data_IF_036049255495
#
_entry.id   IF_036049255495
#
_cell.length_a   1.000
_cell.length_b   1.000
_cell.length_c   1.000
_cell.angle_alpha   90.00
_cell.angle_beta   90.00
_cell.angle_gamma   90.00
#
_symmetry.space_group_name_H-M   'P 1'
#
loop_
_entity.id
_entity.type
_entity.pdbx_description
1 polymer ?
#
# COMPACT_ATOMS: atom_id res chain seq x y z
N UNK A 1 -11.83 9.25 11.86
CA UNK A 1 -10.23 9.84 10.73
C UNK A 1 -10.61 7.99 9.82
N UNK A 2 -10.78 7.99 8.84
CA UNK A 2 -10.55 7.32 7.52
C UNK A 2 -9.41 7.72 6.82
N UNK A 3 -8.53 6.44 6.81
CA UNK A 3 -6.98 6.62 6.73
C UNK A 3 -6.50 6.00 5.58
N UNK A 4 -5.64 5.64 4.78
CA UNK A 4 -5.72 4.54 3.49
C UNK A 4 -4.45 5.13 2.67
N UNK A 5 -3.80 3.92 2.02
CA UNK A 5 -2.74 3.78 0.99
C UNK A 5 -3.24 2.75 -0.02
N UNK A 6 -1.98 2.78 -1.35
CA UNK A 6 -2.32 1.76 -1.99
C UNK A 6 -0.98 0.98 -1.83
N UNK A 7 -0.55 -0.51 -1.74
CA UNK A 7 0.37 -1.26 -2.03
C UNK A 7 1.40 -0.63 -2.77
N UNK A 8 1.02 0.41 -3.91
CA UNK A 8 2.26 0.42 -5.20
C UNK A 8 1.62 2.34 -5.11
N UNK A 9 2.40 3.14 -4.37
CA UNK A 9 2.15 4.05 -4.03
C UNK A 9 3.09 5.23 -5.26
N UNK A 10 4.12 4.46 -5.20
CA UNK A 10 5.90 5.21 -5.91
C UNK A 10 5.63 5.26 -7.30
N UNK A 11 5.36 4.40 -8.26
CA UNK A 11 5.73 3.93 -9.21
C UNK A 11 5.15 5.49 -10.66
N UNK A 12 4.45 6.02 -9.74
CA UNK A 12 3.59 7.31 -10.84
C UNK A 12 4.71 8.24 -10.44
N UNK A 13 5.56 8.87 -9.40
CA UNK A 13 6.02 9.54 -8.95
C UNK A 13 7.83 9.20 -8.77
N UNK A 14 8.23 8.10 -9.40
CA UNK A 14 9.51 8.29 -9.21
C UNK A 14 10.65 7.85 -10.76
N UNK A 15 11.59 8.12 -11.51
CA UNK A 15 12.54 8.34 -12.45
C UNK A 15 12.27 6.39 -12.15
N UNK A 16 11.89 6.06 -13.86
CA UNK A 16 11.87 4.53 -14.24
C UNK A 16 13.11 4.06 -14.81
N UNK A 17 14.17 4.41 -14.04
CA UNK A 17 15.98 4.31 -14.90
C UNK A 17 17.14 3.86 -13.40
N UNK A 18 15.97 4.05 -12.42
CA UNK A 18 16.75 3.80 -11.19
C UNK A 18 17.42 2.17 -11.37
N UNK A 19 18.08 1.97 -11.70
CA UNK A 19 18.92 0.36 -11.91
C UNK A 19 20.59 0.44 -10.96
N UNK A 20 20.63 0.99 -10.49
CA UNK A 20 21.85 1.27 -9.44
C UNK A 20 21.79 1.73 -8.25
N UNK A 21 22.95 1.43 -6.93
CA UNK A 21 22.44 2.04 -5.80
C UNK A 21 23.26 3.65 -6.35
N UNK A 22 24.11 3.57 -6.75
CA UNK A 22 24.39 5.12 -7.62
C UNK A 22 23.30 5.97 -7.56
N UNK A 23 22.69 5.28 -8.85
CA UNK A 23 21.36 6.30 -9.27
C UNK A 23 20.17 6.03 -8.62
N UNK A 24 20.36 5.12 -7.78
CA UNK A 24 19.17 5.95 -5.99
C UNK A 24 19.93 6.71 -5.16
N UNK A 25 21.42 6.89 -5.17
CA UNK A 25 21.21 8.08 -4.39
C UNK A 25 21.21 9.27 -4.85
N UNK A 26 21.72 9.27 -6.24
CA UNK A 26 21.87 10.78 -6.95
C UNK A 26 19.35 11.06 -6.83
N UNK A 27 18.78 10.19 -7.14
CA UNK A 27 17.63 10.21 -6.85
C UNK A 27 17.05 10.68 -5.38
N UNK A 28 17.47 10.51 -4.43
CA UNK A 28 17.60 10.72 -3.04
C UNK A 28 17.97 11.93 -2.41
N UNK A 29 19.02 12.28 -2.86
CA UNK A 29 19.59 13.55 -3.07
C UNK A 29 18.76 15.05 -3.80
N UNK A 30 18.54 14.26 -4.51
CA UNK A 30 17.33 15.02 -5.42
C UNK A 30 15.84 15.24 -4.66
N UNK A 31 15.28 14.39 -4.14
CA UNK A 31 13.81 13.97 -3.44
C UNK A 31 13.98 14.76 -2.27
N UNK A 32 15.17 14.62 -1.72
CA UNK A 32 15.51 15.16 0.02
C UNK A 32 16.66 16.26 -0.04
N UNK A 33 16.71 16.93 -0.35
CA UNK A 33 18.03 18.09 -0.50
C UNK A 33 18.12 18.41 0.78
N UNK A 34 17.77 18.47 1.67
CA UNK A 34 18.16 18.32 3.31
C UNK A 34 18.83 17.65 4.17
N UNK A 35 18.89 16.24 3.56
CA UNK A 35 19.61 14.86 3.46
C UNK A 35 20.97 15.02 3.28
N UNK A 36 21.59 14.53 4.33
CA UNK A 36 22.93 14.55 4.72
C UNK A 36 23.64 13.50 4.22
N UNK A 37 25.00 12.93 3.74
CA UNK A 37 25.51 11.75 3.56
C UNK A 37 25.03 10.80 5.08
N UNK A 38 24.72 10.82 5.75
CA UNK A 38 24.67 10.20 7.31
C UNK A 38 23.38 9.65 6.82
N UNK A 39 22.27 10.55 6.51
CA UNK A 39 20.60 10.85 6.47
C UNK A 39 20.85 10.03 5.23
N UNK A 40 21.46 9.61 4.24
CA UNK A 40 21.24 8.90 3.11
C UNK A 40 21.91 7.49 3.15
N UNK A 41 23.45 7.40 4.06
CA UNK A 41 23.72 5.88 4.72
C UNK A 41 22.34 5.69 5.43
N UNK A 42 21.32 6.42 6.24
CA UNK A 42 20.65 5.51 7.13
C UNK A 42 19.11 4.63 6.52
N UNK A 43 18.90 6.00 5.31
CA UNK A 43 17.95 5.39 4.62
C UNK A 43 18.49 4.31 3.59
N UNK A 44 19.83 4.13 3.16
CA UNK A 44 19.67 2.90 2.76
C UNK A 44 19.87 1.88 3.46
N UNK A 45 20.06 2.29 4.49
CA UNK A 45 20.26 0.71 5.90
C UNK A 45 18.94 0.56 6.24
N UNK A 46 17.99 1.53 6.11
CA UNK A 46 17.13 1.21 6.52
C UNK A 46 15.53 0.48 5.29
N UNK A 47 16.15 0.40 4.48
CA UNK A 47 15.75 -0.38 3.16
C UNK A 47 16.73 -1.48 2.71
N UNK A 48 17.71 -2.68 3.10
CA UNK A 48 18.05 -3.46 2.31
C UNK A 48 17.31 -4.09 1.34
N UNK A 49 18.03 -4.64 -0.21
CA UNK A 49 17.80 -5.45 -0.68
C UNK A 49 18.11 -7.36 -0.24
N UNK A 50 16.41 -8.05 -0.66
CA UNK A 50 17.25 -9.14 0.32
C UNK A 50 17.51 -9.84 -1.06
N UNK A 51 17.84 -11.21 -1.22
CA UNK A 51 18.47 -11.98 -1.84
C UNK A 51 17.49 -12.35 -3.03
N UNK A 52 16.38 -11.85 -3.14
CA UNK A 52 15.04 -12.02 -4.39
C UNK A 52 15.58 -10.27 -5.18
N UNK A 53 15.72 -9.19 -4.21
CA UNK A 53 15.84 -8.11 -4.55
C UNK A 53 16.93 -7.71 -5.56
N UNK A 54 17.83 -8.51 -4.75
CA UNK A 54 19.41 -8.05 -6.09
C UNK A 54 19.52 -8.86 -7.39
N UNK A 55 18.39 -9.96 -7.64
CA UNK A 55 18.24 -10.82 -9.02
C UNK A 55 17.73 -10.08 -9.63
N UNK A 56 17.82 -9.08 -10.76
CA UNK A 56 16.94 -8.58 -11.38
C UNK A 56 16.20 -9.24 -12.49
N UNK A 57 16.30 -10.69 -12.63
CA UNK A 57 15.74 -11.56 -13.58
C UNK A 57 14.64 -12.49 -12.73
N UNK A 58 14.41 -11.84 -11.61
CA UNK A 58 13.45 -12.56 -10.73
C UNK A 58 12.24 -12.07 -11.19
N UNK A 59 10.93 -13.29 -11.51
CA UNK A 59 9.41 -12.85 -11.77
C UNK A 59 9.17 -11.42 -10.87
N UNK A 60 8.25 -10.40 -11.77
CA UNK A 60 7.84 -9.39 -11.07
C UNK A 60 6.34 -9.70 -10.14
N UNK A 61 5.52 -9.82 -9.18
CA UNK A 61 4.29 -10.10 -8.74
C UNK A 61 3.86 -8.78 -7.38
N UNK A 62 2.19 -8.65 -7.12
CA UNK A 62 2.73 -8.07 -5.75
C UNK A 62 2.73 -9.09 -4.66
N UNK A 63 3.11 -8.71 -3.77
CA UNK A 63 3.71 -8.83 -2.39
C UNK A 63 2.60 -9.44 -1.62
N UNK A 64 2.34 -10.79 -1.21
CA UNK A 64 1.52 -10.96 0.33
C UNK A 64 1.14 -10.08 1.32
N UNK A 65 2.88 -9.82 1.84
CA UNK A 65 2.83 -7.98 2.47
C UNK A 65 3.59 -8.83 4.49
N UNK A 66 3.15 -10.55 4.61
CA UNK A 66 3.11 -11.03 5.53
C UNK A 66 4.10 -12.28 5.34
N UNK A 67 4.84 -12.38 3.98
CA UNK A 67 5.64 -13.17 4.29
C UNK A 67 5.97 -12.99 2.76
N UNK A 68 7.65 -13.82 2.44
CA UNK A 68 8.66 -13.59 1.08
C UNK A 68 9.06 -12.52 0.90
N UNK A 69 9.57 -12.25 -0.55
CA UNK A 69 9.55 -11.11 -0.97
C UNK A 69 8.88 -9.93 -0.17
N UNK A 70 9.35 -8.35 0.10
CA UNK A 70 8.61 -7.49 0.48
C UNK A 70 8.56 -6.54 -1.16
N UNK A 71 7.51 -5.41 -0.76
CA UNK A 71 7.44 -4.23 -0.94
C UNK A 71 8.82 -3.10 -1.57
N UNK A 72 9.90 -3.32 -0.39
CA UNK A 72 11.24 -2.98 -1.12
C UNK A 72 12.13 -3.70 -1.78
N UNK A 73 11.62 -5.18 -2.19
CA UNK A 73 11.97 -6.42 -3.01
C UNK A 73 11.76 -5.93 -4.48
N UNK A 74 10.24 -6.10 -4.19
CA UNK A 74 9.51 -6.38 -5.47
C UNK A 74 8.10 -5.90 -5.70
N UNK A 75 7.61 -5.77 -6.95
CA UNK A 75 5.78 -5.70 -7.18
C UNK A 75 6.00 -5.63 -8.46
N UNK A 76 4.50 -5.49 -9.04
CA UNK A 76 4.41 -5.58 -10.43
C UNK A 76 5.31 -4.88 -11.27
N UNK A 77 5.33 -3.87 -10.83
CA UNK A 77 6.55 -2.44 -11.88
C UNK A 77 7.95 -2.94 -11.71
N UNK A 78 8.53 -3.35 -10.62
CA UNK A 78 9.81 -3.46 -10.39
C UNK A 78 10.45 -4.07 -9.29
N UNK A 79 11.97 -4.28 -9.77
CA UNK A 79 12.43 -5.37 -8.94
C UNK A 79 14.02 -4.45 -8.93
N UNK A 80 14.59 -4.63 -7.08
CA UNK A 80 15.78 -4.21 -7.10
C UNK A 80 15.66 -2.73 -6.72
N UNK A 81 17.02 -1.98 -7.26
CA UNK A 81 16.98 -0.35 -6.95
C UNK A 81 15.61 0.73 -6.92
N UNK A 82 14.98 -0.21 -8.27
CA UNK A 82 14.00 0.47 -9.00
C UNK A 82 12.63 0.32 -7.98
N UNK A 83 12.39 -0.66 -7.55
CA UNK A 83 11.50 -0.93 -6.42
C UNK A 83 11.57 -0.10 -5.02
N UNK A 84 13.25 -0.83 -4.88
CA UNK A 84 13.52 0.12 -3.49
C UNK A 84 13.55 1.75 -3.64
N UNK A 85 13.78 2.20 -4.60
CA UNK A 85 13.64 3.65 -4.63
C UNK A 85 11.65 3.79 -4.57
N UNK A 86 10.68 3.16 -5.43
CA UNK A 86 9.51 3.23 -4.72
C UNK A 86 8.90 3.31 -3.94
N UNK A 87 9.44 1.80 -2.82
CA UNK A 87 8.99 1.77 -1.87
C UNK A 87 9.89 3.22 -0.54
N UNK A 88 11.05 3.89 -1.04
CA UNK A 88 10.92 4.80 -0.76
C UNK A 88 10.20 6.56 -0.86
N UNK A 89 9.90 6.35 -1.79
CA UNK A 89 9.10 7.44 -2.11
C UNK A 89 7.51 7.15 -1.74
N UNK A 90 7.05 6.29 -2.15
CA UNK A 90 5.98 5.39 -1.38
C UNK A 90 6.32 5.87 0.45
N UNK A 91 6.58 5.16 0.93
CA UNK A 91 6.41 5.00 2.29
C UNK A 91 6.69 6.75 3.10
N UNK A 92 7.73 7.58 2.32
CA UNK A 92 8.19 8.80 2.79
C UNK A 92 6.65 9.66 2.73
N UNK A 93 6.25 10.14 1.52
CA UNK A 93 5.00 10.66 1.14
C UNK A 93 3.42 10.07 1.54
N UNK A 94 3.07 8.74 1.47
CA UNK A 94 1.83 8.24 1.29
C UNK A 94 1.63 7.53 2.61
N UNK A 95 2.30 6.61 2.06
CA UNK A 95 2.22 5.19 3.36
C UNK A 95 2.24 5.60 4.68
N UNK A 96 3.24 6.02 4.93
CA UNK A 96 3.47 6.08 6.74
C UNK A 96 3.05 7.64 7.31
N UNK A 97 2.73 8.23 6.24
CA UNK A 97 1.92 9.46 6.45
C UNK A 97 -0.14 9.27 7.22
N UNK A 98 0.09 7.94 6.27
CA UNK A 98 -2.12 7.74 6.47
C UNK A 98 -1.37 7.00 8.18
N UNK A 99 -0.54 6.31 8.22
CA UNK A 99 -0.51 6.10 9.83
C UNK A 99 -0.11 6.87 10.69
N UNK A 100 0.21 7.90 10.43
CA UNK A 100 0.37 9.06 11.11
C UNK A 100 -0.84 10.31 11.49
N UNK A 101 -1.92 10.50 10.22
CA UNK A 101 -3.01 10.56 10.14
C UNK A 101 -3.62 10.13 11.20
N UNK A 102 -3.58 8.56 10.95
CA UNK A 102 -4.61 7.55 11.50
C UNK A 102 -4.68 7.35 13.08
N UNK A 103 -3.01 7.32 13.61
CA UNK A 103 -2.68 7.89 14.88
C UNK A 103 -3.14 9.43 15.30
N UNK A 104 -3.16 9.98 14.86
CA UNK A 104 -3.47 11.39 15.67
C UNK A 104 -4.65 11.78 15.65
N UNK A 105 -5.39 10.83 15.62
CA UNK A 105 -6.85 10.56 15.82
C UNK A 105 -7.27 10.08 16.60
N UNK A 106 -6.56 8.77 17.12
CA UNK A 106 -6.89 7.96 18.85
C UNK A 106 -6.30 8.57 19.89
N UNK A 107 -6.17 9.75 20.10
CA UNK A 107 -5.72 10.58 21.36
C UNK A 107 -7.22 10.90 22.15
N UNK A 108 -8.48 10.57 21.72
CA UNK A 108 -9.44 11.17 22.41
C UNK A 108 -10.32 9.75 22.40
N UNK A 109 -11.05 9.64 23.76
CA UNK A 109 -11.75 8.54 23.54
C UNK A 109 -13.16 8.99 22.52
N UNK A 110 -13.65 10.01 22.65
CA UNK A 110 -14.59 10.63 21.55
C UNK A 110 -13.97 10.24 20.12
N UNK A 111 -13.30 10.52 19.52
CA UNK A 111 -12.28 9.84 18.38
C UNK A 111 -12.32 8.61 17.78
N UNK A 112 -12.66 8.01 16.88
CA UNK A 112 -12.12 6.50 16.50
C UNK A 112 -11.35 6.85 15.11
N UNK A 113 -10.00 6.39 14.60
CA UNK A 113 -9.53 6.37 13.07
C UNK A 113 -9.69 4.95 13.24
N UNK A 114 -9.45 4.54 11.55
CA UNK A 114 -9.14 3.08 10.90
C UNK A 114 -8.48 3.40 9.54
N UNK A 115 -7.55 2.11 9.72
CA UNK A 115 -6.50 2.40 8.51
C UNK A 115 -6.58 1.05 7.32
N UNK A 116 -6.43 1.42 6.51
CA UNK A 116 -6.18 0.14 5.72
C UNK A 116 -5.27 0.40 4.46
N UNK A 117 -4.68 -0.92 3.99
CA UNK A 117 -4.05 -0.73 2.52
C UNK A 117 -5.28 -1.18 1.32
N UNK A 118 -5.11 -0.78 0.21
CA UNK A 118 -5.52 -1.59 -1.11
C UNK A 118 -4.27 -2.02 -1.86
N UNK A 119 -4.69 -3.05 -2.02
CA UNK A 119 -3.77 -4.19 -2.40
C UNK A 119 -3.90 -4.93 -4.03
N UNK A 120 -5.15 -4.45 -4.34
CA UNK A 120 -5.48 -5.42 -5.53
C UNK A 120 -4.96 -4.97 -6.50
N UNK A 121 -3.87 -5.92 -7.26
CA UNK A 121 -3.33 -5.27 -8.85
C UNK A 121 -4.20 -4.38 -9.83
N UNK A 122 -3.56 -2.79 -10.13
CA UNK A 122 -2.34 -2.60 -10.04
C UNK A 122 -1.88 -2.27 -8.95
N UNK A 123 -2.68 -1.68 -7.70
CA UNK A 123 -2.83 -1.03 -6.62
C UNK A 123 -1.82 0.35 -6.53
N UNK A 124 -1.90 1.05 -7.92
CA UNK A 124 -1.02 2.02 -8.32
C UNK A 124 -2.15 3.41 -6.99
N UNK A 125 -1.41 4.31 -6.92
CA UNK A 125 -1.87 5.81 -6.42
C UNK A 125 -3.10 5.82 -6.88
N UNK A 126 -4.00 5.97 -6.15
CA UNK A 126 -5.44 6.39 -6.76
C UNK A 126 -6.03 4.76 -7.15
N UNK A 127 -5.62 4.19 -7.55
CA UNK A 127 -6.66 2.86 -8.01
C UNK A 127 -7.46 2.68 -7.27
N UNK A 128 -7.63 2.96 -5.87
CA UNK A 128 -9.06 2.37 -4.97
C UNK A 128 -9.81 3.46 -5.63
N UNK A 129 -9.85 4.51 -5.49
CA UNK A 129 -10.61 5.49 -6.11
C UNK A 129 -12.09 4.96 -6.23
N UNK A 130 -11.97 3.98 -7.68
CA UNK A 130 -13.14 3.66 -8.80
C UNK A 130 -13.91 2.27 -7.78
N UNK A 131 -13.19 1.78 -6.65
CA UNK A 131 -14.42 1.10 -5.95
C UNK A 131 -15.55 1.86 -5.39
N UNK A 132 -15.47 2.75 -4.72
CA UNK A 132 -16.21 3.62 -3.97
C UNK A 132 -16.80 4.69 -4.78
N UNK A 133 -16.24 5.71 -5.58
CA UNK A 133 -16.47 6.51 -6.25
C UNK A 133 -17.09 6.18 -7.85
N UNK A 134 -16.65 4.81 -8.68
CA UNK A 134 -16.76 4.53 -9.61
C UNK A 134 -16.62 5.42 -10.86
N UNK A 135 -16.70 4.51 -12.22
CA UNK A 135 -17.17 3.56 -12.26
C UNK A 135 -15.98 2.45 -11.84
N UNK A 136 -16.42 1.29 -11.53
CA UNK A 136 -14.92 -0.05 -11.24
C UNK A 136 -14.36 -0.51 -12.43
N UNK A 137 -13.00 -0.84 -11.88
CA UNK A 137 -12.40 -1.34 -13.11
C UNK A 137 -12.52 -3.13 -13.24
N UNK A 138 -12.05 -3.55 -14.25
CA UNK A 138 -12.28 -4.56 -14.26
C UNK A 138 -11.30 -5.81 -13.17
N UNK A 139 -10.67 -4.94 -12.81
CA UNK A 139 -9.81 -6.10 -11.50
C UNK A 139 -10.69 -5.79 -10.11
N UNK A 140 -12.03 -4.87 -9.80
CA UNK A 140 -12.64 -4.63 -8.96
C UNK A 140 -13.98 -5.46 -9.32
N UNK A 141 -14.54 -6.48 -8.42
CA UNK A 141 -15.63 -7.38 -8.54
C UNK A 141 -16.54 -6.37 -8.26
N UNK A 142 -17.71 -6.90 -8.52
CA UNK A 142 -19.35 -6.03 -8.27
C UNK A 142 -19.28 -6.57 -6.43
N UNK A 143 -19.14 -7.19 -5.84
CA UNK A 143 -19.07 -7.79 -4.71
C UNK A 143 -18.17 -6.67 -3.49
N UNK A 144 -16.99 -6.50 -4.34
CA UNK A 144 -15.93 -5.71 -3.98
C UNK A 144 -16.47 -4.57 -3.69
N UNK A 145 -16.75 -3.98 -4.49
CA UNK A 145 -17.50 -2.37 -5.25
C UNK A 145 -18.60 -2.70 -3.90
N UNK A 146 -19.66 -3.49 -4.14
CA UNK A 146 -20.64 -3.47 -3.18
C UNK A 146 -20.60 -3.10 -1.75
N UNK A 147 -19.00 -3.69 -1.41
CA UNK A 147 -18.87 -3.94 -0.13
C UNK A 147 -18.42 -2.79 0.13
N UNK A 148 -17.27 -2.35 -0.30
CA UNK A 148 -16.69 -0.62 0.28
C UNK A 148 -17.26 0.67 -0.43
N UNK A 149 -18.48 0.51 -0.97
CA UNK A 149 -19.52 1.65 -0.92
C UNK A 149 -20.58 1.40 0.06
N UNK A 150 -20.79 0.73 0.63
CA UNK A 150 -21.47 -0.01 1.85
C UNK A 150 -20.76 0.50 3.20
N UNK A 151 -19.30 0.31 2.93
CA UNK A 151 -18.68 0.61 4.14
C UNK A 151 -18.17 2.25 4.75
N UNK A 152 -17.80 3.16 2.95
CA UNK A 152 -18.00 4.87 3.04
C UNK A 152 -19.24 5.32 3.01
N UNK A 153 -20.44 4.60 2.75
CA UNK A 153 -21.28 4.84 3.42
C UNK A 153 -21.93 4.71 4.85
N UNK A 154 -21.43 4.05 5.32
CA UNK A 154 -21.61 3.48 6.85
C UNK A 154 -20.80 4.64 7.48
N UNK A 155 -19.30 4.87 7.16
CA UNK A 155 -18.43 5.86 7.94
C UNK A 155 -18.71 7.02 7.90
N UNK A 156 -19.59 7.34 6.71
CA UNK A 156 -19.68 8.99 6.86
C UNK A 156 -21.25 9.46 7.52
N UNK A 157 -22.03 7.71 7.39
CA UNK A 157 -23.68 8.13 8.22
C UNK A 157 -23.39 8.05 10.29
N UNK A 158 -22.39 7.29 10.21
CA UNK A 158 -22.39 6.96 11.89
C UNK A 158 -20.98 6.78 12.39
N UNK A 159 -20.27 7.70 11.76
CA UNK A 159 -18.42 7.38 11.93
C UNK A 159 -17.45 5.99 11.90
N UNK A 160 -18.20 4.87 11.82
CA UNK A 160 -18.16 3.88 11.82
C UNK A 160 -18.07 2.72 10.52
N UNK A 161 -17.22 1.89 9.93
CA UNK A 161 -17.32 1.54 8.67
C UNK A 161 -17.60 0.24 8.53
N UNK A 162 -18.14 -0.46 9.50
CA UNK A 162 -18.98 -1.45 9.77
C UNK A 162 -19.79 -1.70 9.06
N UNK A 163 -19.87 -2.61 8.61
CA UNK A 163 -21.24 -3.13 7.35
C UNK A 163 -21.53 -4.64 7.61
N UNK A 164 -22.87 -5.38 7.76
CA UNK A 164 -23.03 -6.72 7.64
C UNK A 164 -22.30 -7.35 7.06
N UNK A 165 -22.08 -8.78 7.44
CA UNK A 165 -20.93 -9.36 7.02
C UNK A 165 -21.34 -10.31 5.49
N UNK A 166 -23.26 -10.20 5.27
CA UNK A 166 -23.68 -10.79 4.10
C UNK A 166 -23.65 -9.74 2.95
N UNK A 167 -23.24 -8.41 3.22
CA UNK A 167 -22.73 -6.97 2.09
C UNK A 167 -21.19 -7.30 2.30
N UNK A 168 -20.53 -7.59 2.91
CA UNK A 168 -18.98 -7.86 2.74
C UNK A 168 -18.77 -8.83 1.87
N UNK A 169 -19.36 -9.96 1.95
CA UNK A 169 -19.35 -10.91 0.68
C UNK A 169 -18.04 -11.55 0.63
N UNK A 170 -17.46 -11.99 1.86
CA UNK A 170 -15.95 -12.19 1.98
C UNK A 170 -16.10 -13.67 2.31
N UNK A 171 -16.01 -14.67 1.90
CA UNK A 171 -16.52 -15.68 2.49
C UNK A 171 -15.24 -16.06 3.49
N UNK A 172 -15.74 -16.69 4.94
CA UNK A 172 -14.68 -17.10 5.61
C UNK A 172 -13.83 -15.98 6.50
N UNK A 173 -14.13 -14.52 6.47
CA UNK A 173 -13.60 -13.62 7.51
C UNK A 173 -14.81 -12.54 7.65
N UNK A 174 -15.18 -11.77 8.85
CA UNK A 174 -15.73 -10.69 9.26
C UNK A 174 -15.44 -9.85 9.48
N UNK A 175 -14.20 -9.52 9.18
CA UNK A 175 -13.39 -8.22 9.39
C UNK A 175 -14.23 -7.42 9.34
N UNK A 176 -14.74 -6.72 8.50
CA UNK A 176 -15.81 -5.76 8.04
C UNK A 176 -16.81 -5.48 8.85
N UNK A 177 -17.65 -6.43 9.58
CA UNK A 177 -18.51 -6.62 10.51
C UNK A 177 -18.07 -5.77 11.91
N UNK A 178 -17.16 -6.19 12.36
CA UNK A 178 -16.26 -5.90 13.16
C UNK A 178 -14.83 -4.94 12.89
N UNK A 179 -14.58 -4.18 11.85
CA UNK A 179 -13.53 -3.45 11.78
C UNK A 179 -12.58 -3.13 13.01
N UNK A 180 -11.92 -3.23 13.04
CA UNK A 180 -10.73 -2.57 14.25
C UNK A 180 -10.55 -0.89 14.66
N UNK A 181 -10.99 -0.43 15.14
CA UNK A 181 -10.21 0.81 15.43
C UNK A 181 -8.66 0.53 15.67
N UNK A 182 -8.24 2.10 14.34
CA UNK A 182 -6.67 2.16 14.89
C UNK A 182 -6.34 2.39 16.02
N UNK A 183 -5.38 1.68 16.95
CA UNK A 183 -4.81 2.08 18.01
C UNK A 183 -3.81 0.63 18.65
N UNK A 184 -4.22 -0.72 18.37
CA UNK A 184 -3.47 -2.04 18.76
C UNK A 184 -2.39 -2.38 16.93
N UNK A 185 -1.98 -1.41 16.48
CA UNK A 185 -1.01 -1.76 15.05
C UNK A 185 -1.93 -2.59 13.95
N UNK A 186 -3.70 -2.53 13.80
CA UNK A 186 -4.03 -3.20 13.05
C UNK A 186 -4.50 -2.23 11.64
N UNK A 187 -4.52 -3.02 10.59
CA UNK A 187 -5.19 -2.47 9.66
C UNK A 187 -5.87 -3.44 9.24
N UNK A 188 -7.05 -3.02 8.08
CA UNK A 188 -7.34 -3.64 6.86
C UNK A 188 -6.52 -3.82 5.75
N UNK A 189 -6.54 -4.99 5.36
CA UNK A 189 -5.90 -5.21 4.09
C UNK A 189 -7.12 -5.98 2.72
N UNK A 190 -7.50 -4.75 1.87
CA UNK A 190 -8.34 -4.93 0.86
C UNK A 190 -7.72 -5.67 -0.34
N UNK A 191 -7.73 -6.58 -0.41
CA UNK A 191 -6.76 -7.48 -1.60
C UNK A 191 -8.29 -8.72 -2.07
N UNK A 192 -7.96 -9.10 -3.42
CA UNK A 192 -9.06 -10.15 -4.05
C UNK A 192 -8.41 -11.03 -4.40
N UNK A 193 -9.09 -12.20 -4.27
CA UNK A 193 -8.37 -13.69 -5.25
C UNK A 193 -8.80 -14.10 -6.23
N UNK A 194 -8.95 -15.68 -6.42
CA UNK A 194 -9.74 -16.03 -7.77
C UNK A 194 -9.44 -15.16 -8.97
N UNK A 195 -10.65 -15.50 -9.42
CA UNK A 195 -10.41 -14.56 -11.38
C UNK A 195 -9.73 -15.41 -12.30
N UNK A 196 -9.27 -14.73 -13.24
CA UNK A 196 -8.55 -14.95 -14.41
C UNK A 196 -7.47 -13.82 -14.20
N UNK A 197 -6.25 -14.50 -14.95
CA UNK A 197 -4.89 -13.73 -14.94
C UNK A 197 -5.50 -13.13 -16.27
N UNK A 198 -5.05 -11.98 -16.22
CA UNK A 198 -4.62 -11.01 -17.55
C UNK A 198 -3.52 -9.66 -17.68
N UNK A 199 -3.28 -8.91 -18.52
CA UNK A 199 -2.26 -8.27 -18.40
C UNK A 199 -2.80 -7.13 -18.43
N UNK A 200 -2.97 -5.98 -18.13
CA UNK A 200 -3.59 -4.91 -18.25
C UNK A 200 -2.42 -3.69 -18.11
N UNK A 201 -2.61 -2.49 -19.00
CA UNK A 201 -1.93 -1.45 -19.51
C UNK A 201 -2.10 -0.59 -17.93
N UNK A 202 -0.79 -0.34 -16.98
CA UNK A 202 -1.20 0.74 -16.34
C UNK A 202 -0.79 1.74 -16.57
N UNK A 203 -0.77 2.46 -17.27
CA UNK A 203 -0.72 3.95 -18.31
C UNK A 203 0.72 4.18 -17.76
N UNK A 204 0.48 5.49 -17.65
CA UNK A 204 1.89 6.59 -17.44
C UNK A 204 3.48 6.30 -17.41
N UNK A 205 3.19 5.11 -18.85
CA UNK A 205 4.61 4.55 -19.29
C UNK A 205 5.13 3.54 -18.23
N UNK A 206 3.87 2.72 -17.68
CA UNK A 206 4.80 1.95 -16.44
C UNK A 206 4.57 0.58 -17.42
N UNK A 207 3.66 0.75 -18.44
CA UNK A 207 3.54 -1.27 -19.48
C UNK A 207 2.55 -1.68 -18.94
N UNK A 208 2.56 -3.28 -19.53
CA UNK A 208 1.41 -3.89 -18.94
C UNK A 208 1.96 -4.81 -17.38
N UNK A 209 0.57 -4.43 -16.87
CA UNK A 209 1.18 -5.56 -15.76
C UNK A 209 -0.03 -7.02 -15.42
N UNK A 210 0.65 -8.07 -14.50
CA UNK A 210 -0.49 -8.96 -14.03
C UNK A 210 -1.57 -8.70 -13.75
N UNK A 211 -2.69 -8.71 -13.62
CA UNK A 211 -4.02 -8.62 -12.97
C UNK A 211 -4.82 -9.14 -12.79
N UNK A 212 -5.76 -9.59 -12.12
CA UNK A 212 -6.89 -10.59 -11.89
C UNK A 212 -8.26 -9.92 -12.43
N UNK A 213 -9.04 -10.83 -13.22
CA UNK A 213 -10.41 -9.76 -13.62
C UNK A 213 -11.43 -10.68 -13.60
N UNK A 214 -12.65 -11.08 -13.77
CA UNK A 214 -13.71 -11.81 -13.55
C UNK A 214 -13.55 -13.00 -15.21
N UNK A 215 -14.33 -13.95 -15.18
CA UNK A 215 -15.29 -14.17 -13.93
C UNK A 215 -13.89 -15.08 -13.02
N UNK A 216 -14.73 -14.69 -11.24
CA UNK A 216 -14.35 -15.53 -10.60
C UNK A 216 -13.98 -14.99 -9.42
N UNK A 217 -13.95 -13.23 -9.35
CA UNK A 217 -12.96 -12.75 -8.44
C UNK A 217 -13.86 -13.05 -7.28
N UNK A 218 -13.17 -13.05 -5.91
CA UNK A 218 -13.51 -13.33 -4.23
C UNK A 218 -12.65 -12.33 -3.72
N UNK A 219 -13.68 -11.84 -2.52
CA UNK A 219 -13.32 -10.85 -1.87
C UNK A 219 -12.02 -11.63 -0.71
N UNK A 220 -11.00 -10.80 -0.17
CA UNK A 220 -9.81 -11.52 0.17
C UNK A 220 -9.74 -10.64 2.03
N UNK A 221 -10.44 -10.02 2.03
CA UNK A 221 -10.44 -9.31 3.06
C UNK A 221 -10.38 -9.88 4.60
N UNK A 222 -8.97 -9.05 5.01
CA UNK A 222 -8.34 -9.36 6.17
C UNK A 222 -7.65 -8.32 6.80
N UNK A 223 -7.56 -8.66 8.51
CA UNK A 223 -7.06 -8.04 8.84
C UNK A 223 -5.15 -8.28 9.43
N UNK A 224 -4.63 -7.09 9.33
CA UNK A 224 -2.89 -7.15 9.43
C UNK A 224 -2.44 -6.05 9.83
N UNK A 225 -1.28 -7.22 10.46
CA UNK A 225 -0.50 -6.28 11.65
C UNK A 225 0.35 -5.35 10.84
N UNK A 226 0.12 -3.91 10.92
CA UNK A 226 0.86 -2.71 10.13
C UNK A 226 2.13 -2.78 10.36
N UNK A 227 2.41 -3.29 11.77
CA UNK A 227 3.93 -2.56 12.17
C UNK A 227 4.45 -3.92 11.30
N UNK A 228 4.71 -5.13 11.35
CA UNK A 228 5.22 -5.96 10.44
C UNK A 228 5.19 -6.28 9.24
N UNK A 229 3.93 -5.77 8.20
CA UNK A 229 3.33 -5.45 7.23
C UNK A 229 4.52 -5.25 6.24
N UNK A 230 4.96 -5.99 5.29
CA UNK A 230 5.72 -5.61 4.25
C UNK A 230 6.92 -5.25 4.82
N UNK A 231 7.68 -6.96 5.51
CA UNK A 231 9.15 -7.07 5.90
C UNK A 231 9.15 -5.51 7.11
N UNK A 232 8.10 -5.13 7.79
CA UNK A 232 8.42 -4.77 9.04
C UNK A 232 7.91 -3.03 8.67
N UNK A 233 7.40 -2.51 7.68
CA UNK A 233 7.15 -1.03 7.16
C UNK A 233 6.89 -0.24 8.45
N UNK A 234 6.52 -0.70 9.84
CA UNK A 234 6.44 0.17 11.50
C UNK A 234 7.75 1.10 11.78
N UNK A 235 8.46 0.05 11.03
CA UNK A 235 10.13 0.44 11.56
C UNK A 235 10.18 1.56 10.51
N UNK A 236 10.25 1.11 9.59
CA UNK A 236 10.32 2.69 8.45
C UNK A 236 9.35 3.18 8.15
N UNK A 237 7.99 3.64 9.02
CA UNK A 237 7.49 4.10 9.26
C UNK A 237 7.88 5.48 10.35
N UNK A 238 8.91 4.90 11.77
CA UNK A 238 9.33 5.56 13.03
C UNK A 238 10.27 6.31 12.28
N UNK A 239 11.09 5.77 11.22
CA UNK A 239 12.09 6.42 11.08
C UNK A 239 11.74 7.28 10.18
N UNK A 240 10.86 7.68 8.73
CA UNK A 240 10.68 8.56 8.21
C UNK A 240 9.77 9.88 9.40
N UNK A 241 9.24 9.34 10.80
CA UNK A 241 8.60 10.20 11.38
C UNK A 241 9.99 11.07 11.68
N UNK A 242 11.34 10.58 11.84
CA UNK A 242 12.34 11.18 12.56
C UNK A 242 12.61 11.91 11.78
N UNK A 243 12.86 11.80 10.22
CA UNK A 243 13.29 12.35 9.12
C UNK A 243 12.22 13.64 8.77
N UNK A 244 11.10 13.45 9.59
CA UNK A 244 10.24 14.55 8.64
C UNK A 244 10.72 16.19 8.88
N UNK A 245 11.47 16.48 9.97
CA UNK A 245 11.96 17.73 10.10
C UNK A 245 13.01 18.08 8.79
N UNK A 246 13.44 17.57 7.96
CA UNK A 246 14.67 17.31 7.08
C UNK A 246 13.80 16.93 5.75
N UNK A 247 12.41 16.44 5.42
CA UNK A 247 11.60 16.07 4.40
C UNK A 247 10.90 17.11 3.73
N UNK A 248 11.20 17.66 2.50
CA UNK A 248 10.06 18.77 1.58
C UNK A 248 8.85 18.49 1.94
N UNK A 249 8.14 19.46 2.90
CA UNK A 249 6.44 20.01 2.86
C UNK A 249 5.81 20.58 1.31
#
# INVERSE_FOLDING_TARGET
MWASHNADEGPFFVPKNITTEKALVEFLRTSFPRFDDNDIASVLETYPLSAYGTEPTNPLFATAGDSGPTAVDVSPFAIGNQQRAYAIYAESAFQCPSYWVATGYTGDSAKSSYLFTYTSPPALHGSDITGYLGPSTPTQSAEFVRAWQSMWGAYIATGSPNIPGDVANNSGSDVLSSWPRWGDDLMVNFNQTGGTVTRADAGFGLGEVAVMVEPGLENAFREVDARAWEGGRGARCDFWRRMAPKVPM
#
